data_IF_175975526363
#
_entry.id   IF_175975526363
#
_cell.length_a   1.000
_cell.length_b   1.000
_cell.length_c   1.000
_cell.angle_alpha   90.00
_cell.angle_beta   90.00
_cell.angle_gamma   90.00
#
_symmetry.space_group_name_H-M   'P 1'
#
loop_
_entity.id
_entity.type
_entity.pdbx_description
1 polymer ?
#
# COMPACT_ATOMS: atom_id res chain seq x y z
N UNK A 1 16.11 -26.75 22.03
CA UNK A 1 15.12 -27.06 21.26
C UNK A 1 15.28 -25.53 20.66
N UNK A 2 15.61 -25.76 19.67
CA UNK A 2 15.93 -23.97 18.85
C UNK A 2 14.81 -23.94 18.18
N UNK A 3 13.26 -23.34 18.55
CA UNK A 3 12.60 -22.45 17.37
C UNK A 3 13.13 -21.49 16.35
N UNK A 4 13.73 -21.97 15.38
CA UNK A 4 14.05 -21.50 13.96
C UNK A 4 13.20 -20.43 14.02
N UNK A 5 13.26 -19.18 14.29
CA UNK A 5 12.50 -17.70 14.05
C UNK A 5 12.59 -17.49 12.48
N UNK A 6 11.69 -18.36 12.22
CA UNK A 6 11.40 -17.82 10.60
C UNK A 6 10.53 -16.41 10.62
N UNK A 7 11.18 -15.53 10.24
CA UNK A 7 10.67 -14.35 10.10
C UNK A 7 9.22 -14.26 9.23
N UNK A 8 8.42 -15.23 8.81
CA UNK A 8 7.09 -15.45 8.35
C UNK A 8 6.64 -14.04 8.98
N UNK A 9 5.81 -13.24 8.31
CA UNK A 9 4.89 -12.40 8.99
C UNK A 9 3.45 -12.82 10.00
N UNK A 10 4.00 -13.22 11.22
CA UNK A 10 2.51 -13.79 11.95
C UNK A 10 1.24 -13.23 11.68
N UNK A 11 0.01 -13.89 11.83
CA UNK A 11 -1.40 -13.21 11.69
C UNK A 11 -1.22 -12.16 12.63
N UNK A 12 -0.66 -12.01 13.64
CA UNK A 12 -0.70 -10.61 14.59
C UNK A 12 -0.24 -10.16 14.09
N UNK A 13 1.30 -10.08 13.74
CA UNK A 13 1.81 -9.08 12.79
C UNK A 13 1.35 -8.05 11.63
N UNK A 14 0.49 -9.32 10.46
CA UNK A 14 0.30 -8.50 9.80
C UNK A 14 -1.65 -7.56 9.75
N UNK A 15 -2.02 -8.47 10.90
CA UNK A 15 -3.12 -7.38 11.64
C UNK A 15 -2.88 -5.99 12.62
N UNK A 16 -1.24 -6.03 13.15
CA UNK A 16 -1.18 -4.93 13.15
C UNK A 16 -0.84 -3.79 11.82
N UNK A 17 -0.15 -4.52 10.85
CA UNK A 17 0.11 -3.76 9.85
C UNK A 17 -1.04 -2.98 9.49
N UNK A 18 -2.16 -3.82 9.28
CA UNK A 18 -2.99 -2.97 8.82
C UNK A 18 -4.45 -2.52 9.31
N UNK A 19 -4.20 -2.88 10.62
CA UNK A 19 -4.41 -1.82 11.71
C UNK A 19 -3.48 -0.29 11.55
N UNK A 20 -2.96 -0.22 11.42
CA UNK A 20 -1.80 0.86 11.03
C UNK A 20 -1.94 1.69 9.91
N UNK A 21 -2.88 0.64 9.08
CA UNK A 21 -2.60 1.24 7.80
C UNK A 21 -4.36 2.09 7.71
N UNK A 22 -5.20 1.25 8.33
CA UNK A 22 -6.41 2.12 8.63
C UNK A 22 -6.61 3.42 9.27
N UNK A 23 -5.75 3.05 10.41
CA UNK A 23 -5.61 4.64 10.97
C UNK A 23 -5.08 5.70 10.04
N UNK A 24 -3.90 5.64 9.33
CA UNK A 24 -3.37 6.42 8.91
C UNK A 24 -4.70 7.35 7.84
N UNK A 25 -5.72 6.96 7.75
CA UNK A 25 -6.92 7.03 7.31
C UNK A 25 -7.04 8.35 5.80
N UNK A 26 -6.07 7.07 5.19
CA UNK A 26 -5.83 7.59 3.97
C UNK A 26 -6.98 8.51 2.65
N UNK A 27 -8.21 7.79 2.96
CA UNK A 27 -8.94 8.30 2.55
C UNK A 27 -9.74 9.47 2.43
N UNK A 28 -9.68 10.04 3.60
CA UNK A 28 -9.97 11.38 4.11
C UNK A 28 -8.88 12.27 3.83
N UNK A 29 -7.51 12.20 3.90
CA UNK A 29 -6.33 12.89 3.40
C UNK A 29 -6.78 13.85 2.02
N UNK A 30 -7.41 13.89 1.34
CA UNK A 30 -7.80 14.78 0.11
C UNK A 30 -7.31 16.02 -0.37
N UNK A 31 -6.94 16.99 1.13
CA UNK A 31 -6.10 18.27 0.60
C UNK A 31 -4.69 18.07 0.14
N UNK A 32 -4.31 16.42 0.80
CA UNK A 32 -2.60 15.96 0.87
C UNK A 32 -2.51 16.07 -0.95
N UNK A 33 -1.38 15.56 -1.52
CA UNK A 33 -0.88 15.62 -2.75
C UNK A 33 -0.22 13.95 -2.37
N UNK A 34 -0.81 13.12 -3.45
CA UNK A 34 -0.56 12.03 -3.71
C UNK A 34 1.32 11.68 -2.84
N UNK A 35 2.13 12.50 -3.56
CA UNK A 35 3.54 12.33 -2.77
C UNK A 35 3.59 13.08 -1.34
N UNK A 36 2.65 13.62 -1.04
CA UNK A 36 2.53 13.94 0.41
C UNK A 36 2.20 12.89 1.45
N UNK A 37 1.18 11.65 1.01
CA UNK A 37 0.87 10.72 1.46
C UNK A 37 1.97 10.20 1.44
N UNK A 38 2.46 9.58 0.26
CA UNK A 38 3.73 8.48 0.22
C UNK A 38 5.08 9.01 1.24
N UNK A 39 5.35 10.34 0.92
CA UNK A 39 6.23 11.29 1.98
C UNK A 39 6.20 10.06 3.83
N UNK A 40 4.85 10.69 4.39
CA UNK A 40 4.84 10.35 5.34
C UNK A 40 4.55 8.81 5.77
N UNK A 41 3.65 7.80 4.40
CA UNK A 41 3.46 6.36 5.29
C UNK A 41 5.19 5.54 4.63
N UNK A 42 5.45 6.17 3.50
CA UNK A 42 7.05 5.19 3.13
C UNK A 42 7.62 4.97 4.09
N UNK A 43 8.10 5.65 5.66
CA UNK A 43 9.40 5.16 6.53
C UNK A 43 8.39 4.02 6.79
N UNK A 44 7.11 3.84 7.04
CA UNK A 44 6.43 2.38 7.64
C UNK A 44 6.71 1.98 7.17
N UNK A 45 6.30 1.65 5.61
CA UNK A 45 6.36 0.67 4.40
C UNK A 45 7.74 0.29 4.30
N UNK A 46 8.96 0.89 4.31
CA UNK A 46 10.12 0.60 4.20
C UNK A 46 10.15 -0.50 5.01
N UNK A 47 10.03 -0.03 6.41
CA UNK A 47 10.52 -0.86 8.12
C UNK A 47 9.84 -2.41 7.67
N UNK A 48 8.64 -2.25 7.02
CA UNK A 48 8.14 -3.49 7.21
C UNK A 48 8.35 -4.56 5.64
N UNK A 49 8.73 -3.72 4.56
CA UNK A 49 9.56 -4.78 3.57
C UNK A 49 10.79 -4.95 4.22
N UNK A 50 12.03 -3.89 4.45
CA UNK A 50 12.91 -5.00 4.78
C UNK A 50 13.03 -5.62 5.92
N UNK A 51 12.15 -5.76 6.92
CA UNK A 51 11.74 -6.94 7.80
C UNK A 51 11.44 -8.02 7.27
N UNK A 52 10.04 -7.64 7.05
CA UNK A 52 9.48 -9.19 6.36
C UNK A 52 9.54 -9.86 5.13
N UNK A 53 10.01 -8.42 3.42
CA UNK A 53 10.32 -8.75 2.27
C UNK A 53 11.67 -10.06 2.20
N UNK A 54 12.19 -10.33 2.72
CA UNK A 54 13.37 -11.07 2.32
C UNK A 54 12.70 -12.69 2.77
N UNK A 55 11.40 -12.93 3.59
CA UNK A 55 11.33 -14.14 3.66
C UNK A 55 9.91 -14.31 3.74
N UNK A 56 8.86 -13.44 3.33
CA UNK A 56 7.51 -13.75 3.35
C UNK A 56 6.44 -12.83 2.53
N UNK A 57 7.41 -12.75 1.17
CA UNK A 57 6.75 -11.61 0.20
C UNK A 57 5.10 -12.07 0.15
N UNK A 58 5.18 -13.46 -0.14
CA UNK A 58 3.72 -13.76 -0.48
C UNK A 58 2.33 -13.14 0.69
N UNK A 59 2.58 -13.33 2.07
CA UNK A 59 1.69 -12.80 2.77
C UNK A 59 2.16 -11.40 3.07
N UNK A 60 2.98 -10.53 3.00
CA UNK A 60 3.62 -9.52 2.92
C UNK A 60 2.50 -8.95 2.10
N UNK A 61 2.49 -8.95 0.98
CA UNK A 61 1.64 -8.69 -0.67
C UNK A 61 0.52 -7.97 -0.10
N UNK A 62 -0.13 -9.08 0.17
CA UNK A 62 -2.13 -8.79 0.52
C UNK A 62 -2.47 -7.67 1.50
N UNK A 63 -0.95 -7.32 2.40
CA UNK A 63 -1.22 -6.68 3.51
C UNK A 63 -0.94 -5.31 3.34
N UNK A 64 0.22 -5.24 2.33
CA UNK A 64 0.76 -4.14 0.98
C UNK A 64 -0.94 -3.90 0.36
N UNK A 65 -1.57 -4.08 -0.28
CA UNK A 65 -2.43 -4.04 -1.83
C UNK A 65 -3.42 -3.76 -0.46
N UNK A 66 -3.93 -3.97 0.84
CA UNK A 66 -5.10 -3.47 1.45
C UNK A 66 -4.44 -1.67 1.75
N UNK A 67 -3.50 -1.12 1.73
CA UNK A 67 -3.08 0.28 1.52
C UNK A 67 -3.20 0.80 0.39
N UNK A 68 -2.83 -0.08 -0.59
CA UNK A 68 -3.87 0.27 -2.12
C UNK A 68 -4.94 0.36 -2.16
N UNK A 69 -5.73 -0.18 -1.86
CA UNK A 69 -7.17 0.00 -0.96
C UNK A 69 -7.81 0.77 -0.93
N UNK A 70 -7.09 1.72 0.19
CA UNK A 70 -7.37 3.07 0.84
C UNK A 70 -6.69 4.42 -0.19
N UNK A 71 -5.88 4.11 -0.80
CA UNK A 71 -5.27 5.59 -2.22
C UNK A 71 -6.37 4.92 -2.60
N UNK A 72 -7.09 4.10 -3.76
CA UNK A 72 -8.30 3.98 -4.45
C UNK A 72 -8.93 4.90 -3.56
N UNK A 73 -9.76 4.66 -2.55
CA UNK A 73 -10.94 5.50 -1.74
C UNK A 73 -10.06 6.93 -1.80
N UNK A 74 -8.77 6.76 -1.37
CA UNK A 74 -8.78 8.39 -1.73
C UNK A 74 -8.78 9.25 -3.00
N UNK A 75 -8.05 8.49 -4.31
CA UNK A 75 -8.32 8.84 -5.54
C UNK A 75 -10.23 8.90 -5.61
N UNK A 76 -10.82 8.21 -5.27
CA UNK A 76 -12.15 8.19 -5.58
C UNK A 76 -12.97 9.42 -4.62
N UNK A 77 -12.21 10.14 -3.58
CA UNK A 77 -12.66 11.00 -2.84
C UNK A 77 -12.23 12.59 -3.16
N UNK A 78 -11.08 12.44 -3.78
CA UNK A 78 -10.14 13.64 -4.44
C UNK A 78 -10.68 13.87 -5.55
N UNK A 79 -10.89 13.12 -6.53
CA UNK A 79 -11.27 13.55 -8.00
C UNK A 79 -12.52 12.84 -8.58
N UNK A 80 -13.21 13.66 -8.62
CA UNK A 80 -15.05 13.92 -8.38
C UNK A 80 -15.01 13.32 -9.71
N UNK A 81 -13.84 13.48 -11.42
CA UNK A 81 -14.66 12.59 -11.90
C UNK A 81 -13.64 11.76 -12.27
N UNK A 82 -12.49 11.47 -12.21
CA UNK A 82 -11.97 10.13 -11.93
C UNK A 82 -12.26 9.10 -11.25
N UNK A 83 -12.64 9.44 -10.00
CA UNK A 83 -13.16 8.33 -8.87
C UNK A 83 -14.36 8.11 -8.91
N UNK A 84 -15.29 8.54 -9.77
CA UNK A 84 -16.67 8.45 -10.03
C UNK A 84 -16.53 6.44 -10.03
N UNK A 85 -15.97 5.97 -11.03
CA UNK A 85 -16.19 4.25 -11.12
C UNK A 85 -14.98 3.75 -10.68
N UNK A 86 -15.10 2.74 -9.36
CA UNK A 86 -13.89 1.97 -9.19
C UNK A 86 -12.74 1.93 -9.71
N UNK A 87 -13.23 1.22 -11.19
CA UNK A 87 -12.00 0.79 -12.17
C UNK A 87 -11.31 2.00 -12.40
N UNK A 88 -12.15 3.04 -12.53
CA UNK A 88 -11.00 4.03 -13.56
C UNK A 88 -10.58 4.76 -12.15
N UNK A 89 -10.74 5.14 -10.82
CA UNK A 89 -9.85 4.91 -9.97
C UNK A 89 -8.63 4.15 -9.87
N UNK A 90 -9.11 2.79 -9.77
CA UNK A 90 -7.86 1.43 -9.65
C UNK A 90 -7.12 1.88 -10.88
N UNK A 91 -7.48 2.02 -11.96
CA UNK A 91 -6.80 2.11 -13.16
C UNK A 91 -6.08 3.57 -13.62
N UNK A 92 -6.61 4.59 -12.43
CA UNK A 92 -5.44 5.86 -12.55
C UNK A 92 -4.31 5.75 -11.46
N UNK A 93 -4.95 4.66 -10.40
CA UNK A 93 -3.67 4.85 -9.48
C UNK A 93 -2.34 3.49 -10.16
N UNK A 94 -2.73 2.25 -10.95
CA UNK A 94 -2.10 2.02 -11.45
C UNK A 94 -1.23 2.45 -12.80
N UNK A 95 -1.79 3.43 -13.20
CA UNK A 95 -1.11 4.68 -14.17
C UNK A 95 -0.06 5.44 -13.62
N UNK A 96 -0.03 5.73 -12.60
CA UNK A 96 0.34 6.48 -11.44
C UNK A 96 1.70 5.42 -11.26
N UNK A 97 0.99 4.42 -10.46
CA UNK A 97 2.23 3.41 -10.41
C UNK A 97 3.08 2.39 -11.26
N UNK A 98 2.83 2.25 -12.83
CA UNK A 98 3.60 2.30 -13.71
C UNK A 98 4.69 3.49 -13.76
N UNK A 99 3.94 4.62 -14.07
CA UNK A 99 4.85 5.74 -14.46
C UNK A 99 6.19 6.12 -13.48
N UNK A 100 5.52 6.03 -12.19
CA UNK A 100 6.76 5.98 -10.49
C UNK A 100 6.15 5.21 -9.57
N UNK A 101 7.25 3.67 -10.19
CA UNK A 101 7.20 2.27 -9.14
C UNK A 101 8.11 2.85 -7.99
N UNK A 102 8.51 4.38 -7.92
CA UNK A 102 9.01 3.94 -6.66
C UNK A 102 8.67 5.14 -5.63
N UNK A 103 7.13 5.89 -5.64
CA UNK A 103 6.22 6.65 -5.30
C UNK A 103 5.89 5.69 -3.93
N UNK A 104 5.89 4.80 -3.89
CA UNK A 104 5.43 4.07 -2.69
C UNK A 104 6.31 2.85 -2.76
N UNK A 105 7.04 2.57 -1.45
CA UNK A 105 8.08 1.59 -1.41
C UNK A 105 7.74 0.33 -1.76
N UNK A 106 6.73 -0.32 -1.89
CA UNK A 106 5.93 -1.63 -1.84
C UNK A 106 5.72 -1.62 -3.04
N UNK A 107 5.33 -0.41 -4.17
CA UNK A 107 5.18 -0.80 -5.57
C UNK A 107 6.30 -1.11 -6.44
N UNK A 108 7.61 -1.27 -6.11
CA UNK A 108 8.43 -2.01 -6.37
C UNK A 108 8.74 -3.53 -6.13
N UNK A 109 7.98 -4.33 -5.24
CA UNK A 109 7.50 -5.35 -4.89
C UNK A 109 6.74 -5.99 -5.88
N UNK A 110 6.06 -5.26 -6.34
CA UNK A 110 4.37 -5.49 -6.95
C UNK A 110 3.60 -4.44 -7.48
N UNK A 111 3.45 -4.21 -8.97
CA UNK A 111 2.30 -3.15 -8.82
C UNK A 111 1.10 -3.45 -8.11
N UNK A 112 0.23 -2.58 -7.76
CA UNK A 112 -0.96 -2.56 -6.87
C UNK A 112 -2.20 -2.95 -7.55
N UNK A 113 -2.20 -2.70 -8.78
CA UNK A 113 -3.01 -3.34 -9.93
C UNK A 113 -2.21 -3.31 -11.59
N UNK A 114 -2.64 -3.95 -11.94
CA UNK A 114 -2.46 -4.58 -13.64
C UNK A 114 -2.70 -3.23 -14.43
N UNK A 115 -2.09 -2.48 -15.14
CA UNK A 115 -2.33 -1.37 -16.45
C UNK A 115 -2.82 -2.19 -17.38
N UNK A 116 -4.00 -2.66 -17.26
CA UNK A 116 -5.11 -2.61 -18.58
C UNK A 116 -5.89 -1.91 -18.60
#
# INVERSE_FOLDING_TARGET
>A
MFASFTPAISPRSAKKIRQQARRWRLHLRTSQSLNDIAHSVNPAIRGWVNYYGAYQRSTLLPVLHDIDYHLVKWVKRKYKKKGKYSKRAIRWLGQVAYHQPALFAHWSLGAPFPAE
#
